data_IF_954233656879
#
_entry.id   IF_954233656879
#
_cell.length_a   1.000
_cell.length_b   1.000
_cell.length_c   1.000
_cell.angle_alpha   90.00
_cell.angle_beta   90.00
_cell.angle_gamma   90.00
#
_symmetry.space_group_name_H-M   'P 1'
#
loop_
_entity.id
_entity.type
_entity.pdbx_description
1 polymer ?
#
# COMPACT_ATOMS: atom_id res chain seq x y z
N UNK A 1 10.22 -5.25 6.45
CA UNK A 1 9.19 -4.56 7.21
C UNK A 1 10.03 -3.71 8.57
N UNK A 2 10.92 -4.74 9.59
CA UNK A 2 11.53 -3.76 10.11
C UNK A 2 12.55 -3.17 9.97
N UNK A 3 13.25 -2.99 8.85
CA UNK A 3 14.11 -2.32 8.39
C UNK A 3 13.17 -0.67 7.80
N UNK A 4 12.30 -1.21 7.49
CA UNK A 4 11.53 0.08 7.00
C UNK A 4 10.82 0.85 8.43
N UNK A 5 10.54 0.03 8.90
CA UNK A 5 9.85 0.98 10.56
C UNK A 5 10.51 2.11 11.26
N UNK A 6 12.45 0.85 11.15
CA UNK A 6 13.21 1.69 12.33
C UNK A 6 13.70 2.72 11.40
N UNK A 7 13.61 2.67 9.62
CA UNK A 7 14.08 4.18 9.26
C UNK A 7 12.72 4.86 9.44
N UNK A 8 11.33 4.36 8.99
CA UNK A 8 10.49 6.06 10.11
C UNK A 8 10.56 6.30 10.60
N UNK A 9 11.06 5.59 12.27
CA UNK A 9 11.44 5.68 13.32
C UNK A 9 12.67 6.72 13.67
N UNK A 10 13.28 6.17 13.38
CA UNK A 10 14.87 7.05 13.02
C UNK A 10 14.16 8.66 12.22
N UNK A 11 13.71 9.09 11.42
CA UNK A 11 13.02 9.52 10.74
C UNK A 11 12.34 10.82 11.80
N UNK A 12 11.63 10.09 12.85
CA UNK A 12 10.88 10.80 13.43
C UNK A 12 11.47 11.52 14.63
N UNK A 13 12.39 10.05 15.69
CA UNK A 13 13.19 10.48 16.26
C UNK A 13 14.89 11.35 16.54
N UNK A 14 15.02 11.23 15.71
CA UNK A 14 16.11 11.98 15.09
C UNK A 14 16.92 13.23 14.13
N UNK A 15 16.40 12.80 12.65
CA UNK A 15 16.59 13.17 11.64
C UNK A 15 15.85 14.70 11.74
N UNK A 16 14.47 14.72 12.24
CA UNK A 16 13.43 15.59 12.01
C UNK A 16 14.20 16.68 13.00
N UNK A 17 14.37 16.53 14.41
CA UNK A 17 15.00 17.04 15.34
C UNK A 17 16.31 17.83 14.70
N UNK A 18 16.93 17.21 14.08
CA UNK A 18 18.39 17.70 13.81
C UNK A 18 17.95 18.88 12.81
N UNK A 19 17.26 18.59 11.74
CA UNK A 19 17.05 19.73 10.77
C UNK A 19 16.08 20.96 11.20
N UNK A 20 15.17 20.64 12.28
CA UNK A 20 14.76 21.93 13.12
C UNK A 20 15.53 22.73 14.21
N UNK A 21 16.52 22.18 14.29
CA UNK A 21 17.72 22.87 15.24
C UNK A 21 18.55 23.59 14.14
N UNK A 22 19.02 22.94 13.10
CA UNK A 22 19.98 23.62 11.97
C UNK A 22 19.28 24.62 10.80
N UNK A 23 17.52 24.32 10.97
CA UNK A 23 16.69 25.51 10.53
C UNK A 23 17.27 26.89 11.40
N UNK A 24 16.61 26.48 12.95
CA UNK A 24 17.14 27.91 13.49
C UNK A 24 18.35 28.38 13.97
N UNK A 25 19.48 27.25 13.78
CA UNK A 25 20.75 28.14 13.77
C UNK A 25 21.05 29.17 12.45
N UNK A 26 20.46 28.49 11.16
CA UNK A 26 20.61 29.44 10.68
C UNK A 26 19.73 30.61 10.41
N UNK A 27 18.85 30.66 11.26
CA UNK A 27 17.55 31.73 11.14
C UNK A 27 18.31 32.46 12.10
N UNK A 28 18.75 32.22 13.27
CA UNK A 28 19.34 32.84 14.03
C UNK A 28 20.91 33.73 13.09
N UNK A 29 21.68 32.99 12.54
CA UNK A 29 22.77 33.46 12.16
C UNK A 29 22.90 34.50 10.77
N UNK A 30 20.95 34.30 9.98
CA UNK A 30 20.42 35.42 9.14
C UNK A 30 20.29 36.70 9.72
N UNK A 31 19.53 36.44 11.20
CA UNK A 31 18.90 37.80 11.87
C UNK A 31 20.64 38.75 12.37
N UNK A 32 21.27 38.08 13.08
CA UNK A 32 22.98 38.45 13.02
C UNK A 32 23.11 39.30 11.96
N UNK A 33 23.60 38.57 10.82
CA UNK A 33 24.19 39.14 9.74
C UNK A 33 23.31 40.28 9.70
N UNK A 34 21.96 40.00 9.29
CA UNK A 34 21.00 41.82 8.79
C UNK A 34 21.21 42.59 9.93
N UNK A 35 21.38 42.46 11.01
CA UNK A 35 21.76 43.74 12.43
C UNK A 35 23.18 44.07 12.06
N UNK A 36 24.31 42.98 11.36
CA UNK A 36 25.34 43.83 11.47
C UNK A 36 25.38 44.63 9.81
N UNK A 37 24.74 44.03 8.91
CA UNK A 37 24.44 44.84 7.93
C UNK A 37 24.05 46.29 7.96
N UNK A 38 23.00 46.25 8.60
CA UNK A 38 22.21 47.63 9.26
C UNK A 38 23.19 48.65 10.07
N UNK A 39 23.71 48.17 10.77
CA UNK A 39 24.83 48.79 11.67
C UNK A 39 25.90 49.50 11.03
N UNK A 40 26.33 48.39 10.00
CA UNK A 40 27.32 49.28 8.82
C UNK A 40 26.76 49.91 8.12
N UNK A 41 25.78 49.69 7.51
CA UNK A 41 25.15 50.88 6.57
C UNK A 41 24.76 52.23 6.88
N UNK A 42 24.33 52.49 8.77
CA UNK A 42 24.22 53.53 9.61
C UNK A 42 25.41 53.97 9.66
N UNK A 43 26.56 53.24 10.31
CA UNK A 43 27.71 54.14 10.13
C UNK A 43 28.49 54.31 8.98
N UNK A 44 28.00 53.96 7.56
CA UNK A 44 28.45 54.60 6.30
C UNK A 44 27.93 55.67 5.86
N UNK A 45 26.84 55.90 6.15
CA UNK A 45 25.91 57.18 6.22
C UNK A 45 26.20 58.36 6.90
N UNK A 46 27.00 58.00 8.17
CA UNK A 46 28.00 59.13 9.07
C UNK A 46 29.73 58.91 8.44
N UNK A 47 29.63 58.53 7.25
CA UNK A 47 31.28 58.66 7.19
C UNK A 47 32.39 57.65 7.68
N UNK A 48 31.55 56.86 8.56
CA UNK A 48 32.95 56.10 9.31
C UNK A 48 33.38 55.07 8.96
N UNK A 49 32.79 54.60 7.57
CA UNK A 49 32.82 53.29 7.00
C UNK A 49 33.05 53.05 5.43
N UNK A 50 33.75 52.49 4.79
CA UNK A 50 34.30 52.27 3.75
C UNK A 50 33.03 51.45 2.92
N UNK A 51 32.76 51.52 2.05
CA UNK A 51 31.99 50.83 1.12
C UNK A 51 32.52 49.32 0.71
N UNK A 52 33.05 49.34 0.65
CA UNK A 52 34.04 47.63 0.86
C UNK A 52 33.08 47.08 1.84
N UNK A 53 33.51 47.68 3.45
CA UNK A 53 33.10 46.96 4.51
C UNK A 53 31.48 46.46 4.75
N UNK A 54 30.87 47.70 3.95
CA UNK A 54 29.11 47.71 3.44
C UNK A 54 29.05 46.32 2.66
N UNK A 55 29.68 46.45 1.86
CA UNK A 55 29.58 45.16 0.57
C UNK A 55 29.80 43.66 1.17
N UNK A 56 30.65 43.66 1.90
CA UNK A 56 31.60 42.97 2.88
C UNK A 56 30.61 42.18 3.87
N UNK A 57 29.42 43.39 4.34
CA UNK A 57 28.56 42.80 5.02
C UNK A 57 26.74 41.82 4.37
N UNK A 58 27.06 42.69 3.21
CA UNK A 58 25.81 42.61 2.13
C UNK A 58 26.16 40.89 1.62
N UNK A 59 27.70 40.53 1.69
CA UNK A 59 27.46 39.32 0.96
C UNK A 59 27.32 38.29 2.09
N UNK A 60 28.00 39.04 3.27
CA UNK A 60 27.76 37.37 4.43
C UNK A 60 26.00 37.65 5.00
N UNK A 61 25.18 38.52 4.62
CA UNK A 61 23.70 38.15 4.61
C UNK A 61 22.74 37.22 3.80
N UNK A 62 23.68 37.89 2.48
CA UNK A 62 23.43 36.89 1.34
C UNK A 62 23.88 35.60 1.74
N UNK A 63 24.59 35.38 2.21
CA UNK A 63 25.49 34.04 2.26
C UNK A 63 24.35 33.14 3.23
N UNK A 64 24.35 33.86 4.49
CA UNK A 64 23.38 33.72 5.55
C UNK A 64 21.95 33.11 4.93
N UNK A 65 21.50 34.15 4.33
CA UNK A 65 19.98 33.99 3.50
C UNK A 65 20.07 33.09 3.04
N UNK A 66 21.10 32.16 2.15
CA UNK A 66 20.79 30.86 1.10
C UNK A 66 21.14 30.01 1.94
N UNK A 67 21.73 30.24 3.15
CA UNK A 67 21.98 28.82 4.16
C UNK A 67 20.76 28.21 4.95
N UNK A 68 19.92 29.72 5.62
CA UNK A 68 18.50 30.03 6.35
C UNK A 68 17.51 28.82 4.90
N UNK A 69 17.36 29.54 3.78
CA UNK A 69 16.90 28.53 2.75
C UNK A 69 16.88 27.30 2.77
N UNK A 70 18.13 26.97 2.52
CA UNK A 70 18.71 25.23 2.15
C UNK A 70 17.96 24.48 3.68
N UNK A 71 18.13 25.34 4.91
CA UNK A 71 18.02 24.32 5.86
C UNK A 71 16.60 24.58 6.33
N UNK A 72 15.72 25.40 5.88
CA UNK A 72 14.35 25.38 5.65
C UNK A 72 13.44 24.48 4.90
N UNK A 73 13.99 24.35 3.67
CA UNK A 73 13.33 23.42 2.35
C UNK A 73 14.16 22.02 3.39
N UNK A 74 14.80 21.86 3.87
CA UNK A 74 15.41 20.20 3.99
C UNK A 74 14.64 19.69 5.79
N UNK A 75 14.59 21.44 6.36
CA UNK A 75 13.34 20.76 7.55
C UNK A 75 11.92 20.54 7.06
N UNK A 76 11.67 21.25 5.75
CA UNK A 76 9.86 21.00 5.54
C UNK A 76 10.29 19.67 4.77
N UNK A 77 10.93 19.31 4.37
CA UNK A 77 11.08 17.45 3.54
C UNK A 77 10.95 17.02 4.44
N UNK A 78 11.55 16.73 5.80
CA UNK A 78 11.74 16.12 6.64
C UNK A 78 10.48 16.04 8.18
N UNK A 79 9.86 17.24 7.98
CA UNK A 79 8.41 17.63 8.58
C UNK A 79 7.71 16.37 8.37
N UNK A 80 6.56 16.54 9.50
CA UNK A 80 5.26 15.56 9.75
C UNK A 80 4.87 15.71 8.18
N UNK A 81 4.04 14.35 7.54
CA UNK A 81 3.69 14.67 6.54
C UNK A 81 5.00 14.92 5.49
N UNK A 82 6.09 15.13 5.34
CA UNK A 82 6.63 15.70 4.39
C UNK A 82 6.90 14.63 3.50
N UNK A 83 7.40 14.76 2.16
CA UNK A 83 7.93 13.90 1.16
C UNK A 83 8.61 12.97 1.65
N UNK A 84 9.67 12.79 2.79
CA UNK A 84 10.43 11.75 3.14
C UNK A 84 9.33 11.11 4.16
N UNK A 85 8.97 11.45 4.74
CA UNK A 85 8.08 10.52 5.75
C UNK A 85 6.76 9.80 4.47
N UNK A 86 6.40 10.63 3.79
CA UNK A 86 5.47 9.42 2.81
C UNK A 86 6.53 8.82 2.16
N UNK A 87 7.27 8.63 1.33
CA UNK A 87 8.04 7.82 0.79
C UNK A 87 8.30 6.48 1.91
N UNK A 88 8.92 6.78 3.09
CA UNK A 88 9.21 5.93 3.62
C UNK A 88 7.75 4.99 4.19
N UNK A 89 6.97 5.95 4.54
CA UNK A 89 5.36 5.49 4.78
C UNK A 89 5.07 4.29 3.65
N UNK A 90 4.87 4.86 2.71
CA UNK A 90 4.57 3.57 0.99
C UNK A 90 5.81 2.75 1.34
N UNK A 91 7.22 2.82 1.48
CA UNK A 91 7.87 1.44 1.43
C UNK A 91 7.65 0.52 2.99
N UNK A 92 6.93 0.83 3.38
CA UNK A 92 6.90 0.54 4.68
C UNK A 92 5.38 -0.41 4.55
N UNK A 93 4.55 0.34 3.62
CA UNK A 93 3.11 -0.17 3.10
C UNK A 93 3.42 -1.39 2.41
N UNK A 94 4.55 -1.32 1.32
CA UNK A 94 4.82 -2.43 0.28
C UNK A 94 5.29 -3.32 0.72
N UNK A 95 6.09 -2.97 1.70
CA UNK A 95 6.96 -4.38 2.86
C UNK A 95 5.96 -4.82 3.07
N UNK A 96 5.04 -4.31 3.66
CA UNK A 96 3.63 -5.26 4.78
C UNK A 96 2.93 -5.70 3.73
N UNK A 97 2.75 -5.12 2.36
CA UNK A 97 1.88 -5.95 1.17
C UNK A 97 2.27 -7.30 1.07
N UNK A 98 4.05 -7.41 0.93
CA UNK A 98 4.30 -8.35 0.57
C UNK A 98 4.86 -9.31 1.83
N UNK A 99 4.71 -8.76 3.18
CA UNK A 99 4.51 -10.19 3.68
C UNK A 99 3.56 -10.54 3.89
N UNK A 100 2.46 -9.95 3.83
CA UNK A 100 0.87 -10.21 3.70
C UNK A 100 0.41 -11.40 2.93
N UNK A 101 1.30 -11.11 1.36
CA UNK A 101 1.19 -12.63 0.73
C UNK A 101 1.87 -14.02 1.04
N UNK A 102 2.94 -13.77 2.10
CA UNK A 102 3.32 -14.84 2.50
C UNK A 102 2.46 -15.91 3.22
N UNK A 103 0.98 -15.55 3.83
CA UNK A 103 -0.01 -15.74 4.61
C UNK A 103 -1.34 -15.90 3.80
N UNK A 104 -1.56 -17.04 3.11
CA UNK A 104 -2.42 -17.52 2.67
C UNK A 104 -3.57 -17.94 3.54
N UNK A 105 -4.53 -17.24 3.54
CA UNK A 105 -6.08 -17.79 4.00
C UNK A 105 -7.23 -17.74 3.12
N UNK A 106 -8.16 -18.99 3.58
CA UNK A 106 -9.74 -18.89 2.56
C UNK A 106 -10.16 -18.23 2.83
N UNK A 107 -11.25 -17.29 1.46
CA UNK A 107 -11.98 -16.05 1.60
C UNK A 107 -13.26 -17.15 2.05
N UNK A 108 -13.62 -18.36 2.27
CA UNK A 108 -15.02 -19.19 2.02
C UNK A 108 -14.71 -19.88 3.42
N UNK A 109 -15.67 -20.33 3.92
CA UNK A 109 -16.16 -21.70 4.92
C UNK A 109 -16.47 -22.56 3.87
N UNK A 110 -15.42 -23.67 4.01
CA UNK A 110 -15.50 -25.16 3.41
C UNK A 110 -14.74 -26.27 4.31
N UNK A 111 -15.33 -27.59 3.35
CA UNK A 111 -14.00 -28.75 3.42
C UNK A 111 -13.13 -28.61 3.28
N UNK A 112 -11.41 -28.96 3.05
CA UNK A 112 -10.72 -29.09 2.19
C UNK A 112 -10.78 -30.33 1.70
N UNK A 113 -11.35 -30.25 0.38
CA UNK A 113 -11.19 -31.14 -0.74
C UNK A 113 -9.41 -31.92 -0.90
N UNK A 114 -8.87 -30.96 -1.43
CA UNK A 114 -7.35 -31.84 -1.73
C UNK A 114 -6.55 -30.57 -1.22
N UNK A 115 -5.13 -31.54 -0.70
CA UNK A 115 -4.13 -30.71 -0.28
C UNK A 115 -2.98 -31.13 -1.24
N UNK A 116 -2.15 -30.18 -1.74
CA UNK A 116 -1.60 -30.17 -2.90
C UNK A 116 0.00 -29.48 -2.40
N UNK A 117 0.31 -29.28 -1.09
CA UNK A 117 1.58 -28.89 -0.60
C UNK A 117 1.57 -29.59 0.89
N UNK A 118 2.89 -29.78 1.43
CA UNK A 118 3.05 -30.47 2.78
C UNK A 118 4.41 -29.29 3.40
N UNK A 119 4.65 -29.37 4.75
CA UNK A 119 5.27 -28.64 5.07
C UNK A 119 6.57 -28.76 5.00
N UNK A 120 7.36 -27.61 4.54
CA UNK A 120 8.69 -27.87 4.10
C UNK A 120 9.04 -27.78 1.66
N UNK A 121 7.49 -27.91 1.79
CA UNK A 121 7.61 -27.67 0.00
C UNK A 121 8.14 -26.01 -0.09
N UNK A 122 8.56 -26.35 -1.53
CA UNK A 122 9.12 -25.19 -2.35
C UNK A 122 7.64 -24.55 -2.54
N UNK A 123 6.70 -23.23 -2.59
CA UNK A 123 5.45 -22.91 -3.12
C UNK A 123 6.19 -22.14 -4.06
N UNK A 124 5.73 -21.72 -5.58
CA UNK A 124 5.72 -20.34 -6.08
C UNK A 124 4.16 -19.76 -6.54
N UNK A 125 4.29 -18.57 -6.59
CA UNK A 125 3.33 -18.02 -7.39
C UNK A 125 2.27 -18.70 -8.30
N UNK A 126 0.86 -18.76 -8.31
CA UNK A 126 0.16 -19.70 -9.15
C UNK A 126 -0.08 -21.25 -8.69
N UNK A 127 0.67 -21.75 -8.28
CA UNK A 127 0.33 -23.20 -7.58
C UNK A 127 -0.75 -23.06 -6.80
N UNK A 128 -1.76 -24.11 -6.82
CA UNK A 128 -3.18 -24.47 -6.57
C UNK A 128 -2.61 -24.92 -5.14
N UNK A 129 -2.56 -24.56 -3.83
CA UNK A 129 -2.19 -25.13 -2.38
C UNK A 129 -3.23 -26.20 -1.85
N UNK A 130 -4.35 -25.46 -1.96
CA UNK A 130 -5.54 -25.79 -1.39
C UNK A 130 -6.55 -25.93 -2.19
N UNK A 131 -7.59 -27.72 -2.56
CA UNK A 131 -8.70 -27.06 -3.35
C UNK A 131 -10.22 -27.12 -1.81
N UNK A 132 -11.49 -26.57 -1.63
CA UNK A 132 -12.23 -26.19 -0.48
C UNK A 132 -13.45 -26.18 -1.34
N UNK A 133 -14.41 -27.27 -1.13
CA UNK A 133 -15.44 -27.07 -1.48
C UNK A 133 -16.43 -26.49 -0.27
N UNK A 134 -17.19 -25.59 -1.13
CA UNK A 134 -18.22 -24.33 0.08
C UNK A 134 -18.90 -25.40 0.41
N UNK A 135 -19.49 -25.48 1.80
CA UNK A 135 -20.34 -26.82 2.30
C UNK A 135 -21.71 -26.36 1.96
N UNK A 136 -22.20 -25.19 1.20
CA UNK A 136 -23.81 -24.86 1.25
C UNK A 136 -23.85 -24.65 -0.53
N UNK A 137 -23.71 -25.40 -1.38
CA UNK A 137 -23.18 -25.14 -2.77
C UNK A 137 -23.27 -26.68 -3.62
N UNK A 138 -24.10 -27.37 -3.37
CA UNK A 138 -23.88 -29.08 -3.87
C UNK A 138 -25.33 -28.51 -5.28
N UNK A 139 -24.13 -28.67 -6.35
CA UNK A 139 -24.48 -28.31 -7.72
C UNK A 139 -24.55 -29.97 -8.39
N UNK A 140 -25.47 -30.38 -8.91
CA UNK A 140 -25.58 -31.55 -9.35
C UNK A 140 -26.13 -31.35 -11.26
N UNK A 141 -25.02 -31.40 -12.13
CA UNK A 141 -24.51 -31.27 -13.23
C UNK A 141 -25.83 -33.07 -13.83
N UNK A 142 -26.96 -32.48 -14.90
CA UNK A 142 -27.49 -33.66 -15.47
C UNK A 142 -27.00 -33.57 -16.93
N UNK A 143 -26.90 -34.40 -17.62
CA UNK A 143 -27.12 -34.32 -19.08
C UNK A 143 -28.31 -35.13 -19.96
N UNK A 144 -29.27 -34.10 -20.42
CA UNK A 144 -30.30 -34.17 -20.62
C UNK A 144 -30.55 -34.50 -22.15
N UNK A 145 -31.25 -35.14 -22.97
CA UNK A 145 -31.64 -35.40 -24.37
C UNK A 145 -32.71 -34.03 -24.62
N UNK A 146 -31.92 -33.74 -25.83
CA UNK A 146 -32.53 -32.46 -26.80
C UNK A 146 -34.18 -33.10 -26.43
N UNK A 147 -34.52 -33.91 -27.05
CA UNK A 147 -36.28 -34.38 -26.96
C UNK A 147 -36.86 -33.52 -25.44
N UNK A 148 -36.19 -33.63 -24.25
CA UNK A 148 -36.98 -33.55 -22.82
C UNK A 148 -36.47 -32.09 -22.84
N UNK A 149 -35.73 -30.97 -23.03
CA UNK A 149 -35.80 -29.86 -23.42
C UNK A 149 -36.33 -28.89 -22.76
N UNK A 150 -37.43 -28.84 -23.94
CA UNK A 150 -38.60 -28.17 -23.60
C UNK A 150 -39.92 -28.10 -22.64
N UNK A 151 -39.23 -29.46 -22.13
CA UNK A 151 -39.79 -29.33 -20.78
C UNK A 151 -39.17 -28.96 -19.23
N UNK A 152 -38.10 -28.53 -20.08
CA UNK A 152 -37.37 -27.38 -18.32
C UNK A 152 -37.26 -26.53 -18.43
N UNK A 153 -37.56 -25.67 -17.49
CA UNK A 153 -37.65 -24.51 -17.07
C UNK A 153 -36.72 -23.91 -15.94
N UNK A 154 -35.95 -23.00 -15.99
CA UNK A 154 -35.54 -22.30 -14.77
C UNK A 154 -36.43 -21.91 -13.96
N UNK A 155 -36.10 -22.67 -12.36
CA UNK A 155 -37.08 -22.31 -10.91
C UNK A 155 -37.57 -23.70 -10.67
N UNK A 156 -37.59 -24.64 -12.00
CA UNK A 156 -38.29 -25.37 -11.83
C UNK A 156 -38.14 -26.75 -10.90
N UNK A 157 -38.74 -27.33 -9.86
CA UNK A 157 -38.72 -28.12 -8.77
C UNK A 157 -38.25 -29.38 -9.47
N UNK A 158 -37.37 -30.09 -8.06
CA UNK A 158 -36.55 -31.39 -8.81
C UNK A 158 -36.51 -31.81 -7.63
N UNK A 159 -36.36 -33.06 -7.88
CA UNK A 159 -35.60 -34.09 -6.51
C UNK A 159 -34.72 -35.23 -7.16
N UNK A 160 -33.70 -35.14 -6.35
CA UNK A 160 -32.24 -36.17 -6.53
C UNK A 160 -32.57 -36.82 -5.43
N UNK A 161 -32.32 -38.14 -6.03
CA UNK A 161 -32.26 -39.55 -5.46
C UNK A 161 -30.79 -40.06 -5.40
N UNK A 162 -30.04 -40.38 -4.78
CA UNK A 162 -29.07 -40.90 -4.68
C UNK A 162 -29.24 -42.53 -4.62
N UNK A 163 -28.21 -43.53 -5.37
CA UNK A 163 -28.34 -45.06 -5.53
C UNK A 163 -28.18 -45.91 -4.35
N UNK A 164 -26.97 -44.40 -3.68
CA UNK A 164 -26.47 -45.16 -2.22
C UNK A 164 -27.52 -45.06 -1.11
N UNK A 165 -28.57 -43.83 -1.56
CA UNK A 165 -29.65 -43.54 -0.30
C UNK A 165 -30.85 -43.52 -0.93
N UNK A 166 -31.50 -44.38 -1.08
CA UNK A 166 -33.07 -44.22 -1.78
C UNK A 166 -34.19 -43.81 -1.47
N UNK A 167 -33.96 -43.55 0.32
CA UNK A 167 -34.94 -43.28 0.88
C UNK A 167 -34.82 -41.59 1.43
N UNK A 168 -33.80 -41.27 0.76
CA UNK A 168 -33.57 -39.63 0.88
C UNK A 168 -33.02 -39.21 -0.13
N UNK A 169 -34.21 -38.63 -0.30
CA UNK A 169 -34.65 -37.44 -1.03
C UNK A 169 -34.65 -36.04 -1.07
N UNK A 170 -33.97 -35.65 -1.56
CA UNK A 170 -32.90 -34.02 -1.47
C UNK A 170 -33.60 -32.88 -2.57
N UNK A 171 -34.12 -32.41 -1.63
CA UNK A 171 -35.49 -31.23 -2.97
C UNK A 171 -33.94 -30.29 -3.57
N UNK A 172 -34.09 -29.99 -4.93
CA UNK A 172 -33.49 -29.12 -5.71
C UNK A 172 -34.16 -27.95 -6.62
N UNK A 173 -33.48 -27.58 -7.61
CA UNK A 173 -34.13 -26.77 -8.47
C UNK A 173 -33.15 -26.30 -9.79
N UNK A 174 -33.99 -25.94 -11.01
CA UNK A 174 -33.12 -26.02 -11.67
C UNK A 174 -32.61 -24.49 -12.15
N UNK A 175 -31.32 -24.52 -11.80
CA UNK A 175 -30.79 -22.91 -11.60
C UNK A 175 -29.88 -22.36 -12.78
N UNK A 176 -29.57 -23.90 -13.93
CA UNK A 176 -28.68 -23.30 -15.20
C UNK A 176 -29.62 -24.05 -16.48
N UNK A 177 -29.72 -24.11 -17.53
CA UNK A 177 -29.77 -24.45 -18.63
C UNK A 177 -28.67 -24.26 -19.44
N UNK A 178 -27.75 -25.22 -20.15
CA UNK A 178 -26.97 -24.70 -20.76
C UNK A 178 -27.26 -24.03 -22.21
N UNK A 179 -27.12 -23.32 -23.08
CA UNK A 179 -27.66 -23.38 -24.10
C UNK A 179 -27.13 -24.10 -25.53
N UNK A 180 -26.07 -24.74 -25.26
CA UNK A 180 -25.29 -25.18 -26.03
C UNK A 180 -25.75 -26.98 -25.98
N UNK A 181 -26.24 -27.66 -27.79
CA UNK A 181 -26.34 -28.51 -27.81
C UNK A 181 -24.82 -29.23 -27.73
N UNK A 182 -24.58 -30.74 -27.22
CA UNK A 182 -23.71 -31.40 -27.64
C UNK A 182 -24.07 -32.08 -29.06
N UNK A 183 -23.29 -31.66 -29.65
CA UNK A 183 -23.56 -32.52 -31.15
C UNK A 183 -22.84 -33.76 -31.58
N UNK A 184 -22.04 -33.88 -30.31
CA UNK A 184 -21.28 -35.31 -30.43
C UNK A 184 -22.07 -36.37 -30.37
N UNK A 185 -23.66 -36.32 -29.66
CA UNK A 185 -25.12 -36.98 -29.45
C UNK A 185 -26.43 -36.69 -30.18
N UNK A 186 -26.41 -35.46 -30.76
CA UNK A 186 -27.02 -34.70 -31.82
C UNK A 186 -28.81 -35.45 -31.97
#
# INVERSE_FOLDING_TARGET
>A
VYEAEAALQQLVSSSRRQAQAAQKEAEANLDQAQRERARREALQERQLLSDEQVEQARRSELSARVSRDKATLQAAALASGGTEEQILTQRLAASRALLAKTRVVSHVAGIVQTRNVEPGDLVQPGRTLLEIATANSLEVVVKVDEKNMAQLALGQPAQIIADAYPDNVVPAHITFIAPAIDTARG
#
